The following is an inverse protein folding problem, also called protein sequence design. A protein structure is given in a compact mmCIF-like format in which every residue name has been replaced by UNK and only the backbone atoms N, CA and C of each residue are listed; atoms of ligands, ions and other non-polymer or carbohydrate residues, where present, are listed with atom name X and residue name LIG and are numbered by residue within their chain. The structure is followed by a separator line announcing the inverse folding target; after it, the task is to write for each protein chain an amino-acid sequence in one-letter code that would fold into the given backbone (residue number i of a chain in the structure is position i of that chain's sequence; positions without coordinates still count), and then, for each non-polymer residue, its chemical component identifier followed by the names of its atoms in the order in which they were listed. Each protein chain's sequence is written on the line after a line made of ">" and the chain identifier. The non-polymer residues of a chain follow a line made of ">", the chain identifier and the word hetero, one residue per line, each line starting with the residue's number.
data_IF_045830160010
#
_entry.id   IF_045830160010
#
_cell.length_a   1.000
_cell.length_b   1.000
_cell.length_c   1.000
_cell.angle_alpha   90.00
_cell.angle_beta   90.00
_cell.angle_gamma   90.00
#
_symmetry.space_group_name_H-M   'P 1'
#
loop_
_entity.id
_entity.type
_entity.pdbx_description
1 polymer ?
#
# COMPACT_ATOMS: atom_id res chain seq x y z
N UNK A 1 -16.85 -9.05 10.16
CA UNK A 1 -15.72 -10.51 11.20
C UNK A 1 -16.37 -10.80 11.95
N UNK A 2 -17.19 -10.10 13.00
CA UNK A 2 -17.99 -10.66 14.43
C UNK A 2 -19.17 -11.61 13.63
N UNK A 3 -20.08 -11.52 12.33
CA UNK A 3 -20.83 -11.85 11.96
C UNK A 3 -20.71 -13.19 11.07
N UNK A 4 -19.43 -12.92 10.75
CA UNK A 4 -18.76 -13.48 9.24
C UNK A 4 -17.41 -14.56 9.82
N UNK A 5 -17.54 -15.47 10.12
CA UNK A 5 -16.59 -15.90 10.32
C UNK A 5 -15.48 -16.27 9.51
N UNK A 6 -15.78 -16.60 7.95
CA UNK A 6 -14.98 -16.70 6.63
C UNK A 6 -14.55 -15.25 5.88
N UNK A 7 -14.91 -14.41 6.66
CA UNK A 7 -14.31 -13.28 5.96
C UNK A 7 -13.35 -12.35 6.66
N UNK A 8 -12.36 -12.32 5.47
CA UNK A 8 -10.69 -11.62 5.50
C UNK A 8 -11.11 -9.88 5.02
N UNK A 9 -10.47 -9.67 5.86
CA UNK A 9 -9.96 -8.31 5.47
C UNK A 9 -8.38 -7.61 5.28
N UNK A 10 -8.24 -6.93 4.24
CA UNK A 10 -7.17 -5.97 4.15
C UNK A 10 -7.08 -4.49 4.15
N UNK A 11 -6.04 -4.14 5.21
CA UNK A 11 -5.80 -2.96 5.14
C UNK A 11 -4.36 -2.39 5.20
N UNK A 12 -3.69 -1.45 4.20
CA UNK A 12 -2.19 -1.09 3.64
C UNK A 12 -1.84 -0.37 4.49
N UNK A 13 -2.25 0.77 5.31
CA UNK A 13 -1.33 2.07 5.72
C UNK A 13 -1.01 1.77 6.70
N UNK A 14 -0.11 2.01 7.47
CA UNK A 14 0.30 1.91 8.84
C UNK A 14 -0.46 3.24 10.17
N UNK A 15 -0.21 4.49 9.29
CA UNK A 15 -0.59 5.68 9.53
C UNK A 15 -2.35 5.45 10.53
N UNK A 16 -2.56 4.85 9.72
CA UNK A 16 -4.60 4.44 9.99
C UNK A 16 -4.26 3.64 11.72
N UNK A 17 -3.71 2.70 11.50
CA UNK A 17 -3.39 1.70 12.84
C UNK A 17 -2.71 2.84 14.11
N UNK A 18 -1.86 3.99 14.01
CA UNK A 18 -1.88 4.66 15.32
C UNK A 18 -2.58 5.61 15.31
N UNK A 19 -3.34 6.02 14.60
CA UNK A 19 -4.50 6.76 14.96
C UNK A 19 -5.59 5.98 15.42
N UNK A 20 -6.34 4.75 15.22
CA UNK A 20 -7.26 3.96 15.70
C UNK A 20 -6.68 3.88 17.28
N UNK A 21 -5.64 3.43 17.49
CA UNK A 21 -4.80 3.48 19.02
C UNK A 21 -5.08 4.40 19.66
N UNK A 22 -4.41 5.42 19.56
CA UNK A 22 -4.71 6.64 19.67
C UNK A 22 -5.82 7.39 20.20
N UNK A 23 -6.84 7.36 19.46
CA UNK A 23 -8.33 7.88 19.14
C UNK A 23 -9.17 6.66 19.55
N UNK A 24 -9.02 5.32 19.47
CA UNK A 24 -10.17 4.31 19.92
C UNK A 24 -8.93 3.03 20.30
N UNK A 25 -8.39 3.05 21.39
CA UNK A 25 -7.71 2.33 22.09
C UNK A 25 -8.31 0.85 22.21
N UNK A 26 -9.51 0.77 22.85
CA UNK A 26 -10.23 -0.58 23.04
C UNK A 26 -10.51 -1.32 21.39
N UNK A 27 -11.03 -0.58 20.01
CA UNK A 27 -10.82 -1.05 18.67
C UNK A 27 -9.24 -1.32 18.45
N UNK A 28 -8.54 -0.73 18.69
CA UNK A 28 -7.55 -1.38 18.34
C UNK A 28 -6.74 -2.50 19.01
N UNK A 29 -7.32 -2.78 19.80
CA UNK A 29 -7.04 -4.22 20.71
C UNK A 29 -8.25 -5.53 19.69
N UNK A 30 -9.39 -4.71 19.85
CA UNK A 30 -10.79 -5.62 18.74
C UNK A 30 -9.72 -6.25 17.22
N UNK A 31 -8.67 -5.08 16.76
CA UNK A 31 -8.39 -5.26 15.42
C UNK A 31 -7.03 -6.15 15.33
N UNK A 32 -6.13 -5.87 17.06
CA UNK A 32 -5.22 -7.05 17.32
C UNK A 32 -5.63 -8.20 17.09
N UNK A 33 -6.55 -8.78 17.95
CA UNK A 33 -7.48 -9.78 17.90
C UNK A 33 -7.74 -10.78 16.89
N UNK A 34 -8.46 -9.89 16.06
CA UNK A 34 -8.95 -10.68 14.86
C UNK A 34 -7.69 -10.35 13.96
N UNK A 35 -6.38 -9.55 13.75
CA UNK A 35 -4.96 -10.02 13.55
C UNK A 35 -4.92 -11.51 13.35
N UNK A 36 -4.85 -11.66 14.97
CA UNK A 36 -4.27 -12.50 15.39
C UNK A 36 -5.23 -14.08 15.08
N UNK A 37 -6.30 -14.06 14.86
CA UNK A 37 -7.41 -15.03 14.32
C UNK A 37 -7.30 -14.72 12.74
N UNK A 38 -6.68 -14.65 12.04
CA UNK A 38 -6.46 -14.05 10.97
C UNK A 38 -7.79 -13.85 9.96
N UNK A 39 -8.15 -12.93 10.77
CA UNK A 39 -9.44 -12.52 9.77
C UNK A 39 -8.93 -10.65 9.03
N UNK A 40 -8.43 -9.94 10.22
CA UNK A 40 -8.06 -8.54 9.94
C UNK A 40 -6.12 -8.95 9.78
N UNK A 41 -6.04 -8.82 8.34
CA UNK A 41 -4.84 -9.06 7.82
C UNK A 41 -3.99 -7.75 7.35
N UNK A 42 -3.76 -7.25 7.86
CA UNK A 42 -2.22 -6.00 7.65
C UNK A 42 -1.67 -6.19 6.20
N UNK A 43 -1.75 -5.49 4.95
CA UNK A 43 -0.73 -5.97 3.99
C UNK A 43 -0.22 -4.77 3.85
N UNK A 44 0.27 -4.12 2.85
CA UNK A 44 1.05 -3.06 2.47
C UNK A 44 2.91 -2.71 2.87
N UNK A 45 2.93 -2.55 4.47
CA UNK A 45 3.89 -2.63 5.32
C UNK A 45 4.69 -1.61 5.02
N UNK A 46 3.80 -0.22 5.03
CA UNK A 46 4.25 1.00 4.34
C UNK A 46 3.34 1.85 5.58
N UNK A 47 3.75 2.85 5.98
CA UNK A 47 3.34 3.86 6.45
C UNK A 47 1.85 4.83 5.98
N UNK A 48 2.26 5.14 5.22
CA UNK A 48 0.84 5.24 4.05
C UNK A 48 1.58 4.78 2.72
N UNK A 49 0.44 4.94 2.02
CA UNK A 49 0.49 4.27 0.31
C UNK A 49 0.53 5.87 -0.56
N UNK A 50 2.38 5.58 -0.33
CA UNK A 50 2.97 6.91 -0.90
C UNK A 50 2.44 7.08 -2.66
N UNK A 51 3.20 7.86 -3.49
CA UNK A 51 3.85 8.42 -4.63
C UNK A 51 4.89 7.87 -4.67
N UNK A 52 5.16 6.71 -5.62
CA UNK A 52 6.23 6.58 -5.62
C UNK A 52 7.42 7.10 -7.10
N UNK A 53 7.17 7.72 -7.73
CA UNK A 53 7.49 8.89 -8.87
C UNK A 53 8.34 10.15 -8.23
N UNK A 54 7.16 10.49 -7.16
CA UNK A 54 8.11 12.14 -6.64
C UNK A 54 8.76 11.35 -5.28
N UNK A 55 9.10 10.70 -5.07
CA UNK A 55 9.83 9.63 -3.44
C UNK A 55 11.24 9.48 -3.89
N UNK A 56 12.02 9.79 -2.69
CA UNK A 56 13.39 9.05 -2.69
C UNK A 56 13.75 7.90 -1.74
N UNK A 57 13.49 8.07 -0.72
CA UNK A 57 13.51 7.48 0.61
C UNK A 57 12.11 6.81 1.23
N UNK A 58 12.23 5.17 1.22
CA UNK A 58 11.47 4.63 2.18
C UNK A 58 12.17 4.21 3.33
N UNK A 59 10.45 4.36 4.53
CA UNK A 59 10.92 3.88 6.10
C UNK A 59 9.96 2.70 5.64
N UNK A 60 10.44 1.84 6.35
CA UNK A 60 9.64 0.59 5.71
C UNK A 60 9.71 0.19 7.41
N UNK A 61 8.62 -0.19 7.85
CA UNK A 61 8.06 -0.76 9.15
C UNK A 61 8.91 -1.88 9.31
N UNK A 62 8.98 -2.03 10.37
CA UNK A 62 9.97 -3.26 11.27
C UNK A 62 8.70 -3.78 11.66
N UNK A 63 7.00 -3.33 11.97
CA UNK A 63 6.05 -4.09 12.71
C UNK A 63 5.41 -5.11 11.65
N UNK A 64 5.88 -5.83 10.79
CA UNK A 64 5.20 -7.41 10.32
C UNK A 64 6.47 -7.34 9.61
N UNK A 65 7.29 -8.98 9.85
CA UNK A 65 8.23 -9.38 9.09
C UNK A 65 7.52 -10.12 7.88
N UNK A 66 6.58 -9.72 6.85
CA UNK A 66 6.15 -9.99 5.41
C UNK A 66 6.87 -9.58 4.65
N UNK A 67 7.15 -10.51 3.53
CA UNK A 67 7.89 -10.18 3.27
C UNK A 67 7.18 -8.93 1.78
N UNK A 68 8.25 -8.44 1.26
CA UNK A 68 7.53 -7.28 0.56
C UNK A 68 7.95 -7.67 -1.37
N UNK A 69 7.96 -8.92 -1.18
CA UNK A 69 8.38 -9.58 -2.61
C UNK A 69 7.32 -9.87 -3.39
N UNK A 70 5.57 -9.66 -3.30
CA UNK A 70 4.95 -9.65 -3.82
C UNK A 70 3.68 -8.23 -3.70
N UNK A 71 3.33 -8.01 -5.25
CA UNK A 71 2.86 -6.49 -5.13
C UNK A 71 1.42 -7.30 -5.89
N UNK A 72 0.21 -6.06 -5.49
CA UNK A 72 -1.48 -6.36 -6.02
C UNK A 72 -1.47 -5.41 -6.83
N UNK A 73 -1.48 -4.40 -7.98
CA UNK A 73 -1.74 -3.65 -8.47
C UNK A 73 -2.97 -3.29 -9.00
N UNK A 74 -3.44 -2.13 -9.09
CA UNK A 74 -4.58 -2.08 -10.36
C UNK A 74 -4.23 -2.07 -11.85
N UNK A 75 -4.84 -2.39 -12.82
CA UNK A 75 -4.55 -2.82 -13.83
C UNK A 75 -4.32 -1.48 -14.80
N UNK A 76 -3.23 -1.45 -15.38
CA UNK A 76 -3.01 0.01 -16.11
C UNK A 76 -3.63 -0.86 -17.55
N UNK A 77 -4.87 0.07 -18.18
CA UNK A 77 -5.75 -1.00 -19.31
C UNK A 77 -5.25 -1.06 -20.76
N UNK A 78 -3.01 -1.17 -20.83
CA UNK A 78 -2.56 -0.94 -21.89
C UNK A 78 -1.68 -2.34 -21.42
N UNK A 79 -1.16 -2.79 -20.34
CA UNK A 79 -0.18 -3.36 -19.62
C UNK A 79 -0.28 -4.87 -20.46
N UNK A 80 0.30 -5.65 -21.02
CA UNK A 80 0.53 -6.63 -21.52
C UNK A 80 0.20 -7.99 -20.76
N UNK A 81 0.08 -8.56 -19.77
CA UNK A 81 0.47 -9.35 -18.62
C UNK A 81 -0.56 -8.90 -17.18
N UNK A 82 -0.75 -9.72 -16.89
CA UNK A 82 -1.78 -9.69 -15.82
C UNK A 82 -0.97 -10.40 -14.40
N UNK A 83 0.15 -11.31 -14.44
CA UNK A 83 0.86 -11.82 -13.94
C UNK A 83 2.50 -11.75 -14.58
N UNK A 84 3.24 -11.21 -14.01
CA UNK A 84 4.88 -11.32 -14.26
C UNK A 84 5.96 -10.95 -13.16
N UNK A 85 6.81 -11.69 -13.72
CA UNK A 85 8.18 -10.96 -12.67
C UNK A 85 8.47 -9.54 -13.05
N UNK A 86 8.33 -8.51 -12.06
CA UNK A 86 8.61 -7.42 -12.15
C UNK A 86 10.16 -7.19 -11.69
N UNK A 87 11.10 -7.18 -12.17
CA UNK A 87 12.59 -7.22 -12.20
C UNK A 87 13.17 -5.32 -11.87
N UNK A 88 14.07 -5.19 -10.99
CA UNK A 88 14.53 -3.91 -10.94
C UNK A 88 15.70 -3.82 -11.91
N UNK A 89 16.14 -2.35 -11.65
CA UNK A 89 17.22 -2.02 -12.35
C UNK A 89 18.51 -3.27 -12.22
N UNK A 90 18.99 -3.80 -10.77
CA UNK A 90 20.10 -4.48 -10.38
C UNK A 90 19.13 -5.67 -10.77
N UNK A 91 18.10 -6.19 -11.24
CA UNK A 91 17.41 -7.82 -11.81
C UNK A 91 16.72 -7.79 -10.33
N UNK A 92 16.99 -7.38 -9.09
CA UNK A 92 15.77 -8.15 -8.30
C UNK A 92 14.27 -8.56 -8.69
N UNK A 93 14.21 -9.16 -8.05
CA UNK A 93 12.71 -9.74 -8.70
C UNK A 93 11.48 -9.66 -7.68
N UNK A 94 10.13 -9.44 -8.41
CA UNK A 94 8.84 -9.44 -7.17
C UNK A 94 7.96 -10.14 -8.65
N UNK A 95 7.48 -11.00 -7.47
CA UNK A 95 6.30 -11.48 -8.35
C UNK A 95 5.05 -10.66 -8.66
N UNK A 96 4.59 -10.24 -9.57
CA UNK A 96 3.42 -8.87 -9.47
C UNK A 96 2.27 -9.58 -10.31
N UNK A 97 0.95 -9.22 -9.88
CA UNK A 97 -0.22 -9.63 -10.20
C UNK A 97 -0.74 -8.17 -10.24
N UNK A 98 -2.13 -8.28 -11.32
CA UNK A 98 -2.56 -7.31 -11.12
C UNK A 98 -4.35 -7.89 -11.22
N UNK A 99 -5.04 -6.99 -10.54
CA UNK A 99 -6.35 -7.91 -10.38
C UNK A 99 -7.16 -7.21 -11.45
N UNK A 100 -7.59 -8.50 -12.21
CA UNK A 100 -8.12 -8.57 -14.15
C UNK A 100 -9.38 -7.65 -13.58
N UNK A 101 -9.99 -7.97 -12.14
CA UNK A 101 -11.50 -6.55 -12.76
C UNK A 101 -11.18 -5.22 -12.42
N UNK A 102 -10.14 -4.90 -12.70
CA UNK A 102 -9.51 -3.50 -12.76
C UNK A 102 -9.58 -2.15 -11.90
N UNK A 103 -10.56 -2.81 -10.60
CA UNK A 103 -10.97 -1.96 -9.74
C UNK A 103 -10.52 -2.43 -8.31
N UNK A 104 -9.90 -2.10 -7.46
CA UNK A 104 -10.35 -2.76 -5.61
C UNK A 104 -11.38 -2.27 -5.00
N UNK A 105 -12.08 -1.44 -5.84
CA UNK A 105 -13.88 -1.00 -5.30
C UNK A 105 -14.93 -2.03 -5.68
N UNK A 106 -14.25 -3.09 -6.12
CA UNK A 106 -15.56 -4.11 -6.76
C UNK A 106 -16.42 -4.35 -5.98
N UNK A 107 -17.92 -3.92 -6.07
CA UNK A 107 -19.30 -4.06 -5.67
C UNK A 107 -19.93 -5.90 -5.42
N UNK A 108 -19.14 -7.22 -5.95
CA UNK A 108 -19.63 -8.00 -6.40
C UNK A 108 -20.66 -8.62 -7.20
N UNK A 109 -20.53 -7.56 -8.22
CA UNK A 109 -21.74 -8.39 -9.23
C UNK A 109 -20.91 -9.36 -10.14
N UNK A 110 -22.33 -9.90 -10.68
CA UNK A 110 -21.70 -11.14 -11.57
C UNK A 110 -20.75 -10.47 -12.87
N UNK A 111 -20.94 -9.50 -13.54
CA UNK A 111 -20.12 -8.84 -14.77
C UNK A 111 -18.97 -8.34 -14.34
N UNK A 112 -18.35 -7.92 -13.10
CA UNK A 112 -17.40 -7.91 -12.26
C UNK A 112 -16.44 -9.22 -11.81
N UNK A 113 -17.11 -10.45 -11.55
CA UNK A 113 -16.30 -11.41 -11.36
C UNK A 113 -16.11 -12.35 -12.95
N UNK A 114 -17.15 -12.35 -13.85
CA UNK A 114 -16.77 -12.70 -15.10
C UNK A 114 -15.88 -11.57 -15.60
N UNK A 115 -15.65 -10.46 -15.26
CA UNK A 115 -14.47 -9.64 -16.09
C UNK A 115 -13.12 -9.96 -14.89
N UNK A 116 -13.23 -10.15 -13.65
CA UNK A 116 -12.00 -10.49 -13.56
C UNK A 116 -11.50 -11.99 -13.83
N UNK A 117 -12.42 -12.96 -14.51
CA UNK A 117 -11.70 -14.25 -15.11
C UNK A 117 -11.37 -13.88 -16.63
N UNK A 118 -12.40 -13.22 -17.62
CA UNK A 118 -11.94 -12.62 -18.60
C UNK A 118 -10.72 -12.30 -19.20
N UNK A 119 -10.59 -10.81 -18.18
CA UNK A 119 -9.27 -10.23 -18.01
C UNK A 119 -8.06 -10.99 -17.38
N UNK A 120 -8.12 -11.94 -17.17
CA UNK A 120 -6.71 -12.03 -16.62
C UNK A 120 -5.45 -12.96 -18.19
N UNK A 121 -5.23 -12.03 -18.36
CA UNK A 121 -4.52 -12.29 -19.98
C UNK A 121 -3.31 -13.69 -20.11
N UNK A 122 -2.93 -13.57 -18.97
CA UNK A 122 -1.84 -15.04 -18.43
C UNK A 122 -2.30 -16.17 -18.58
N UNK A 123 -3.53 -16.53 -19.09
CA UNK A 123 -3.89 -17.83 -18.57
C UNK A 123 -3.38 -19.00 -18.60
N UNK A 124 -2.56 -18.86 -19.69
CA UNK A 124 -1.56 -20.23 -20.36
C UNK A 124 -0.66 -20.65 -19.39
N UNK A 125 0.30 -19.57 -18.61
CA UNK A 125 1.29 -19.45 -17.80
C UNK A 125 0.79 -19.66 -16.50
N UNK A 126 -0.51 -18.57 -16.02
CA UNK A 126 -0.83 -18.47 -14.82
C UNK A 126 -2.53 -18.39 -14.65
N UNK A 127 -2.98 -19.38 -14.02
CA UNK A 127 -4.82 -19.38 -14.26
C UNK A 127 -4.85 -19.26 -12.69
N UNK A 128 -4.57 -17.66 -12.03
CA UNK A 128 -5.42 -17.86 -10.61
C UNK A 128 -5.57 -16.25 -10.90
N UNK A 129 -6.89 -16.02 -10.34
CA UNK A 129 -7.32 -14.05 -10.40
C UNK A 129 -7.63 -14.04 -8.85
N UNK A 130 -7.17 -12.64 -8.49
CA UNK A 130 -7.60 -11.93 -7.24
C UNK A 130 -8.72 -11.05 -7.57
N UNK A 131 -9.70 -11.07 -7.15
CA UNK A 131 -10.91 -10.05 -6.94
C UNK A 131 -11.05 -9.43 -5.47
N UNK A 132 -10.56 -7.89 -6.10
CA UNK A 132 -11.05 -6.99 -4.54
C UNK A 132 -12.53 -6.13 -4.60
N UNK A 133 -12.89 -6.19 -3.66
CA UNK A 133 -14.21 -5.66 -3.50
C UNK A 133 -14.05 -4.99 -2.44
N UNK A 134 -15.04 -3.52 -1.81
CA UNK A 134 -15.63 -3.01 -1.04
C UNK A 134 -15.39 -1.71 -1.43
N UNK A 135 -15.66 -0.78 -0.52
CA UNK A 135 -16.14 0.69 -0.27
C UNK A 135 -14.42 1.23 -0.35
N UNK A 136 -13.88 1.70 -1.46
CA UNK A 136 -12.51 2.44 -1.13
C UNK A 136 -12.70 3.65 -1.08
N UNK A 137 -11.48 4.61 -1.68
CA UNK A 137 -12.00 5.95 -1.78
C UNK A 137 -12.13 6.95 -0.58
N UNK A 138 -12.24 6.37 0.60
CA UNK A 138 -12.73 7.01 1.48
C UNK A 138 -13.80 6.23 2.35
N UNK A 139 -14.54 5.24 1.72
CA UNK A 139 -16.01 4.55 1.61
C UNK A 139 -16.07 3.94 2.66
N UNK A 140 -15.22 3.06 3.62
CA UNK A 140 -15.11 2.41 4.80
C UNK A 140 -15.02 0.90 4.78
N UNK A 141 -14.71 0.39 3.79
CA UNK A 141 -14.77 -1.08 3.61
C UNK A 141 -16.01 -2.30 2.80
N UNK A 142 -15.85 -3.31 3.00
CA UNK A 142 -17.17 -3.95 2.18
C UNK A 142 -18.72 -4.23 2.86
N UNK A 143 -19.67 -4.10 2.54
CA UNK A 143 -20.78 -3.98 3.36
C UNK A 143 -21.23 -5.63 3.64
N UNK A 144 -21.93 -5.81 4.39
CA UNK A 144 -22.43 -7.25 4.64
C UNK A 144 -23.35 -7.60 3.00
N UNK A 145 -24.27 -6.84 2.53
CA UNK A 145 -24.77 -7.27 1.52
C UNK A 145 -23.57 -8.03 0.22
N UNK A 146 -22.34 -7.70 0.32
CA UNK A 146 -21.51 -7.73 -0.84
C UNK A 146 -21.27 -9.04 0.02
N UNK A 147 -20.76 -9.41 1.08
CA UNK A 147 -20.70 -11.23 1.06
C UNK A 147 -21.39 -12.07 1.34
N UNK A 148 -23.17 -11.58 1.17
CA UNK A 148 -24.23 -12.39 0.95
C UNK A 148 -24.50 -12.65 -0.40
N UNK A 149 -23.67 -11.51 -1.58
CA UNK A 149 -23.87 -11.96 -2.56
C UNK A 149 -22.76 -12.46 -3.27
N UNK A 150 -21.28 -12.57 -2.36
CA UNK A 150 -20.81 -13.19 -3.32
C UNK A 150 -20.86 -15.31 -2.69
N UNK A 151 -21.24 -14.93 -1.58
CA UNK A 151 -21.49 -16.89 -1.01
C UNK A 151 -22.93 -17.31 -2.02
N UNK A 152 -23.80 -16.38 -2.56
CA UNK A 152 -24.68 -16.60 -3.53
C UNK A 152 -23.86 -17.11 -4.88
N UNK A 153 -23.14 -16.38 -5.45
CA UNK A 153 -22.00 -16.43 -6.44
C UNK A 153 -21.31 -17.68 -6.60
N UNK A 154 -20.90 -17.67 -5.81
CA UNK A 154 -20.46 -19.10 -5.54
C UNK A 154 -20.51 -20.39 -5.65
N UNK A 155 -22.25 -20.42 -5.40
CA UNK A 155 -22.91 -21.47 -6.15
C UNK A 155 -23.83 -21.60 -7.21
N UNK A 156 -23.69 -20.36 -8.37
CA UNK A 156 -24.22 -20.44 -9.59
C UNK A 156 -23.42 -21.31 -10.65
N UNK A 157 -24.19 -22.18 -10.98
CA UNK A 157 -23.48 -22.56 -11.89
C UNK A 157 -23.08 -21.81 -13.39
N UNK A 158 -21.93 -22.42 -13.87
CA UNK A 158 -21.46 -20.90 -15.39
C UNK A 158 -20.66 -19.70 -14.94
N UNK A 159 -20.78 -19.60 -13.32
CA UNK A 159 -20.00 -18.51 -12.75
C UNK A 159 -18.78 -19.30 -12.52
N UNK A 160 -18.13 -18.73 -12.36
CA UNK A 160 -16.48 -19.10 -12.15
C UNK A 160 -16.71 -19.58 -10.51
N UNK A 161 -16.68 -21.25 -10.39
CA UNK A 161 -17.06 -21.71 -9.63
C UNK A 161 -16.69 -21.63 -8.08
N UNK A 162 -15.30 -20.90 -7.95
CA UNK A 162 -14.38 -20.94 -6.12
C UNK A 162 -14.13 -19.49 -6.57
N UNK A 163 -15.33 -18.76 -6.14
CA UNK A 163 -15.28 -17.46 -5.18
C UNK A 163 -14.98 -17.63 -3.58
N UNK A 164 -13.51 -17.47 -3.46
CA UNK A 164 -13.40 -17.47 -2.17
C UNK A 164 -12.93 -17.06 -1.34
N UNK A 165 -13.30 -16.57 -0.13
CA UNK A 165 -12.73 -15.13 0.96
C UNK A 165 -11.06 -16.14 1.40
N UNK A 166 -10.14 -15.23 1.10
CA UNK A 166 -8.84 -15.72 1.13
C UNK A 166 -7.45 -14.51 2.00
N UNK A 167 -6.70 -15.39 2.06
CA UNK A 167 -5.62 -14.25 2.34
C UNK A 167 -4.27 -14.08 1.49
N UNK A 168 -4.32 -12.73 0.76
CA UNK A 168 -3.69 -12.58 -0.25
C UNK A 168 -2.12 -13.08 0.00
N UNK A 169 -1.58 -13.74 0.72
CA UNK A 169 -0.50 -14.16 1.04
C UNK A 169 -0.69 -16.10 0.35
N UNK A 170 -1.79 -16.79 1.07
CA UNK A 170 -2.22 -18.17 0.05
C UNK A 170 -2.23 -17.40 -1.54
N UNK A 171 -3.11 -16.44 -1.53
CA UNK A 171 -2.76 -16.82 -2.84
C UNK A 171 -1.92 -16.51 -3.91
N UNK A 172 -0.78 -15.64 -3.53
CA UNK A 172 0.08 -15.56 -3.85
C UNK A 172 1.20 -17.02 -3.72
N UNK A 173 0.96 -17.35 -2.89
CA UNK A 173 1.86 -19.15 -2.43
C UNK A 173 1.51 -19.98 -3.39
N UNK A 174 0.22 -20.34 -3.85
CA UNK A 174 -0.74 -20.62 -5.19
C UNK A 174 -0.46 -19.96 -6.84
N UNK A 175 -0.03 -19.18 -6.44
CA UNK A 175 -0.19 -18.59 -7.98
C UNK A 175 1.36 -18.73 -8.33
N UNK A 176 2.65 -18.78 -7.34
CA UNK A 176 3.98 -18.83 -7.29
C UNK A 176 3.36 -20.71 -7.56
N UNK A 177 2.86 -21.24 -7.01
CA UNK A 177 3.62 -22.87 -7.35
C UNK A 177 2.78 -23.38 -8.69
N UNK A 178 1.76 -22.33 -9.08
CA UNK A 178 0.99 -22.92 -10.39
C UNK A 178 1.88 -22.68 -11.44
N UNK A 179 2.40 -21.24 -11.55
CA UNK A 179 2.53 -20.67 -12.58
C UNK A 179 4.05 -21.08 -13.20
N UNK A 180 4.32 -21.20 -14.46
CA UNK A 180 5.44 -21.16 -15.21
C UNK A 180 5.97 -20.13 -16.15
N UNK A 181 6.80 -20.36 -16.42
CA UNK A 181 7.54 -19.12 -17.77
C UNK A 181 6.72 -18.19 -18.19
N UNK A 182 6.70 -17.16 -16.96
CA UNK A 182 6.11 -16.02 -16.72
C UNK A 182 7.01 -14.90 -17.62
N UNK A 183 6.31 -13.80 -18.11
CA UNK A 183 6.88 -12.65 -18.61
C UNK A 183 7.85 -11.90 -17.99
N UNK A 184 8.85 -11.57 -17.98
CA UNK A 184 9.96 -10.82 -16.93
C UNK A 184 9.96 -9.14 -17.94
N UNK A 185 9.12 -8.66 -16.63
CA UNK A 185 9.36 -6.95 -17.27
C UNK A 185 10.30 -6.09 -15.91
N UNK A 186 11.53 -5.72 -16.90
CA UNK A 186 12.50 -4.97 -16.51
C UNK A 186 12.04 -3.35 -16.17
N UNK A 187 12.69 -2.65 -15.27
CA UNK A 187 12.19 -1.07 -15.19
C UNK A 187 10.81 -0.91 -14.93
N UNK A 188 10.87 0.79 -14.96
CA UNK A 188 9.86 1.03 -14.71
C UNK A 188 7.90 0.45 -15.21
N UNK A 189 7.60 0.92 -14.18
CA UNK A 189 5.93 0.44 -14.82
C UNK A 189 5.28 1.50 -14.93
N UNK A 190 5.49 2.31 -16.59
CA UNK A 190 4.87 3.44 -16.55
C UNK A 190 3.83 3.79 -16.52
N UNK A 191 3.44 5.03 -15.67
CA UNK A 191 1.71 5.05 -16.32
C UNK A 191 1.26 6.04 -17.06
N UNK A 192 1.03 5.90 -17.75
CA UNK A 192 0.74 6.69 -18.88
C UNK A 192 -0.48 8.66 -19.08
N UNK A 193 -1.36 8.13 -17.41
CA UNK A 193 -2.14 8.86 -17.35
C UNK A 193 -1.51 10.02 -15.85
N UNK A 194 -2.61 10.50 -15.71
CA UNK A 194 -2.39 11.73 -14.33
C UNK A 194 -1.05 12.22 -14.26
N UNK A 195 -0.59 12.56 -15.64
CA UNK A 195 1.19 13.30 -15.66
C UNK A 195 0.65 14.70 -15.45
N UNK A 196 -0.25 15.17 -15.33
CA UNK A 196 -0.42 16.46 -14.60
C UNK A 196 0.12 16.63 -13.01
N UNK A 197 0.29 15.44 -12.26
CA UNK A 197 0.73 15.00 -10.75
C UNK A 197 2.04 15.77 -10.98
N UNK A 198 3.02 15.71 -11.82
CA UNK A 198 4.28 16.25 -11.56
C UNK A 198 4.56 17.46 -11.86
N UNK A 199 3.57 18.37 -12.39
CA UNK A 199 4.13 19.66 -11.63
C UNK A 199 2.71 20.47 -11.08
N UNK A 200 1.67 20.11 -10.85
CA UNK A 200 0.47 20.69 -10.18
C UNK A 200 0.97 20.94 -8.79
N UNK A 201 1.27 21.32 -7.89
CA UNK A 201 1.39 22.23 -6.44
C UNK A 201 2.93 22.04 -5.87
N UNK A 202 3.20 22.60 -6.86
CA UNK A 202 4.93 23.08 -6.80
C UNK A 202 5.57 23.16 -5.43
N UNK A 203 4.91 23.62 -4.80
CA UNK A 203 5.16 24.38 -3.28
C UNK A 203 5.62 23.17 -2.32
N UNK A 204 4.63 22.46 -2.55
CA UNK A 204 4.69 21.11 -1.82
C UNK A 204 5.34 20.47 -1.99
N UNK A 205 5.64 20.11 -3.34
CA UNK A 205 6.70 19.28 -4.00
C UNK A 205 8.21 20.00 -3.35
N UNK A 206 8.48 21.38 -3.61
CA UNK A 206 9.34 22.02 -3.12
C UNK A 206 9.60 21.68 -0.96
N UNK A 207 8.51 21.64 -0.83
CA UNK A 207 8.78 21.86 1.08
C UNK A 207 8.92 20.12 1.29
N UNK A 208 8.45 19.04 0.18
CA UNK A 208 8.67 17.60 0.59
C UNK A 208 10.60 17.27 0.44
N UNK A 209 11.00 18.38 -0.81
CA UNK A 209 12.27 17.93 -1.27
C UNK A 209 13.56 18.72 -0.26
N UNK A 210 12.79 19.59 0.53
CA UNK A 210 13.58 20.79 1.55
C UNK A 210 13.80 20.02 2.69
N UNK A 211 12.24 19.30 2.94
CA UNK A 211 12.47 18.77 4.43
C UNK A 211 13.10 17.02 4.44
N UNK A 212 12.84 16.74 3.41
CA UNK A 212 13.61 15.07 3.23
C UNK A 212 15.56 15.27 3.20
N UNK A 213 15.66 16.43 2.99
CA UNK A 213 17.15 16.81 2.67
C UNK A 213 17.46 16.97 4.00
N UNK A 214 16.36 17.91 5.20
CA UNK A 214 16.89 18.99 5.90
C UNK A 214 16.71 17.55 7.01
N UNK A 215 16.04 16.67 6.92
CA UNK A 215 16.09 15.44 8.09
C UNK A 215 17.39 14.32 7.74
N UNK A 216 17.43 14.43 6.79
CA UNK A 216 18.84 13.62 6.30
C UNK A 216 19.84 14.17 6.97
N UNK A 217 20.27 15.18 6.93
CA UNK A 217 21.37 15.67 7.04
C UNK A 217 21.63 16.12 8.78
N UNK A 218 20.34 15.99 9.40
CA UNK A 218 20.15 16.27 10.86
C UNK A 218 20.39 14.22 10.91
N UNK A 219 19.66 13.60 10.70
CA UNK A 219 20.26 12.27 11.35
C UNK A 219 21.73 11.81 10.84
N UNK A 220 22.09 12.34 9.84
CA UNK A 220 24.05 12.39 9.26
C UNK A 220 24.50 13.28 10.57
N UNK A 221 24.60 14.42 11.04
CA UNK A 221 25.63 15.12 11.12
C UNK A 221 24.84 14.46 13.35
N UNK A 222 23.85 14.10 13.81
CA UNK A 222 23.25 13.43 14.72
C UNK A 222 24.23 11.91 14.92
N UNK A 223 24.46 11.36 13.72
CA UNK A 223 24.80 9.86 13.81
C UNK A 223 26.75 10.37 14.00
N UNK A 224 26.75 11.15 13.36
CA UNK A 224 28.82 11.49 13.08
C UNK A 224 28.77 12.19 14.30
N UNK A 225 27.99 13.02 15.34
CA UNK A 225 28.28 13.49 16.76
C UNK A 225 28.06 12.33 17.66
N UNK A 226 27.48 11.40 17.55
CA UNK A 226 27.57 10.19 18.47
C UNK A 226 28.32 9.52 18.31
N UNK A 227 29.12 9.09 17.02
CA UNK A 227 29.97 8.57 16.58
C UNK A 227 31.68 8.75 17.29
N UNK A 228 31.52 10.37 17.31
CA UNK A 228 32.50 11.15 17.51
C UNK A 228 33.06 10.72 19.14
N UNK A 229 34.47 10.50 18.66
CA UNK A 229 35.59 10.37 20.01
C UNK A 229 35.89 11.88 20.99
N UNK A 230 35.73 12.85 19.90
CA UNK A 230 35.69 14.31 20.96
C UNK A 230 34.83 14.69 21.98
N UNK A 231 35.21 14.77 23.21
CA UNK A 231 34.83 15.30 24.54
C UNK A 231 33.98 16.53 24.40
N UNK A 232 33.64 17.05 23.11
CA UNK A 232 32.31 18.35 23.49
C UNK A 232 31.27 17.41 22.88
N UNK A 233 31.42 16.37 22.41
CA UNK A 233 30.42 15.48 21.71
C UNK A 233 30.01 13.82 22.85
N UNK A 234 30.63 13.77 23.80
CA UNK A 234 30.54 12.83 24.23
C UNK A 234 28.73 12.69 25.13
N UNK A 235 28.12 13.97 25.32
CA UNK A 235 26.97 13.58 26.13
C UNK A 235 25.85 14.01 25.26
N UNK A 236 26.19 13.99 23.70
CA UNK A 236 25.37 13.86 22.93
C UNK A 236 24.41 13.21 22.68
N UNK A 237 23.06 12.99 23.17
CA UNK A 237 22.40 11.86 22.39
C UNK A 237 21.47 11.97 21.64
N UNK A 238 21.28 11.06 20.63
CA UNK A 238 20.40 11.00 19.31
C UNK A 238 19.01 11.24 19.38
N UNK A 239 18.50 12.68 19.13
CA UNK A 239 17.05 13.14 19.11
C UNK A 239 16.25 12.03 18.24
N UNK A 240 16.08 10.99 18.55
CA UNK A 240 15.05 9.54 17.85
C UNK A 240 13.85 9.79 17.85
N UNK A 241 13.50 10.11 19.02
CA UNK A 241 11.71 10.76 19.23
C UNK A 241 11.57 11.47 18.34
N UNK A 242 12.20 12.71 18.44
CA UNK A 242 11.85 14.13 17.70
C UNK A 242 12.04 13.47 15.85
N UNK A 243 13.09 13.59 15.51
CA UNK A 243 13.14 12.70 14.39
C UNK A 243 12.10 11.86 14.18
N UNK A 244 11.43 10.85 14.45
CA UNK A 244 10.48 9.88 14.28
C UNK A 244 9.12 10.25 14.27
N UNK A 245 9.13 11.33 15.26
CA UNK A 245 7.47 12.65 14.54
C UNK A 245 7.49 13.31 13.44
N UNK A 246 9.16 13.95 13.15
CA UNK A 246 8.96 14.50 12.32
C UNK A 246 9.19 13.89 10.90
N UNK A 247 9.87 12.71 10.40
CA UNK A 247 9.56 11.73 9.77
C UNK A 247 8.13 11.42 9.43
N UNK A 248 7.51 11.25 10.15
CA UNK A 248 5.87 11.01 10.31
C UNK A 248 5.33 11.91 9.42
N UNK A 249 5.45 12.93 10.11
CA UNK A 249 4.86 13.97 9.24
C UNK A 249 5.50 14.24 7.78
N UNK A 250 6.77 14.45 7.16
CA UNK A 250 6.95 14.33 5.77
C UNK A 250 6.49 13.03 5.16
N UNK A 251 6.30 11.87 5.48
CA UNK A 251 5.73 10.52 5.12
C UNK A 251 4.04 10.95 5.37
N UNK A 252 3.32 11.34 6.14
CA UNK A 252 2.20 11.19 5.85
C UNK A 252 1.63 12.56 4.54
N UNK A 253 2.89 13.69 4.85
CA UNK A 253 2.43 14.32 2.88
C UNK A 253 2.90 13.52 2.00
N UNK A 254 3.78 12.30 2.09
CA UNK A 254 3.81 12.34 0.68
C UNK A 254 2.97 10.91 0.23
N UNK A 255 1.77 10.99 1.04
CA UNK A 255 0.28 10.37 0.61
C UNK A 255 0.42 10.23 -1.13
N UNK A 256 -0.25 9.33 -1.75
CA UNK A 256 -0.74 9.45 -3.39
C UNK A 256 -1.90 10.51 -3.71
N UNK A 257 -2.39 10.85 -2.87
CA UNK A 257 -2.95 12.19 -3.12
C UNK A 257 -2.33 13.68 -3.15
N UNK A 258 -1.41 13.56 -1.42
CA UNK A 258 -1.55 15.03 -1.35
C UNK A 258 -0.31 15.66 -1.84
N UNK A 259 1.22 14.48 -2.28
CA UNK A 259 2.09 15.03 -2.69
C UNK A 259 2.14 15.45 -4.26
N UNK A 260 1.26 14.25 -4.80
CA UNK A 260 0.92 14.61 -6.41
C UNK A 260 0.17 16.06 -6.83
N UNK A 261 -0.52 16.42 -5.94
CA UNK A 261 -1.29 17.83 -6.11
C UNK A 261 -2.85 17.59 -6.40
N UNK A 262 -3.76 16.53 -5.72
CA UNK A 262 -4.58 15.86 -6.11
C UNK A 262 -6.00 15.83 -5.36
N UNK A 263 -5.59 16.45 -4.34
CA UNK A 263 -6.55 17.30 -3.10
C UNK A 263 -7.31 18.49 -3.16
N UNK A 264 -7.97 18.44 -1.95
CA UNK A 264 -8.64 20.05 -1.66
C UNK A 264 -8.06 20.65 -0.86
N UNK A 265 -8.15 22.39 -1.49
CA UNK A 265 -7.30 22.94 -0.48
C UNK A 265 -7.03 23.13 0.77
N UNK A 266 -7.87 22.32 1.71
CA UNK A 266 -7.96 22.07 3.10
C UNK A 266 -6.96 21.10 3.41
N UNK A 267 -6.41 20.29 2.80
CA UNK A 267 -5.48 19.09 2.60
C UNK A 267 -4.34 19.81 2.39
N UNK A 268 -4.19 20.91 1.72
CA UNK A 268 -3.07 21.65 1.23
C UNK A 268 -2.15 23.15 2.53
N UNK A 269 -3.65 23.16 3.21
CA UNK A 269 -3.04 23.94 4.17
C UNK A 269 -2.57 23.25 5.36
N UNK A 270 -3.06 22.27 5.59
CA UNK A 270 -2.62 21.25 6.40
C UNK A 270 -1.33 20.67 6.37
N UNK A 271 -1.30 20.22 5.17
CA UNK A 271 0.24 19.73 4.66
C UNK A 271 1.35 20.96 4.98
N UNK A 272 1.28 22.06 3.97
CA UNK A 272 1.89 23.66 4.59
C UNK A 272 2.60 23.63 6.15
N UNK A 273 1.42 23.19 7.15
CA UNK A 273 1.88 23.44 8.56
C UNK A 273 2.64 22.61 9.17
N UNK A 274 2.22 21.35 8.50
CA UNK A 274 3.10 20.09 8.59
C UNK A 274 4.70 20.05 7.67
N UNK A 275 4.92 20.72 7.13
CA UNK A 275 6.61 21.30 6.92
C UNK A 275 7.00 22.08 7.62
N UNK A 276 6.08 23.46 7.78
CA UNK A 276 6.96 24.10 8.97
C UNK A 276 7.00 24.08 10.26
N UNK A 277 6.58 23.14 10.51
CA UNK A 277 6.88 22.36 11.57
C UNK A 277 7.94 21.22 11.81
N UNK A 278 8.37 20.77 10.64
CA UNK A 278 9.56 19.81 10.34
C UNK A 278 10.54 21.10 9.78
N UNK A 279 10.71 22.24 9.55
CA UNK A 279 11.45 23.23 9.36
C UNK A 279 12.05 23.95 10.63
N UNK A 280 11.00 24.04 11.69
CA UNK A 280 10.78 24.81 12.67
C UNK A 280 12.03 24.31 14.12
#
# INVERSE_FOLDING_TARGET
>A
MKSNPNFTFTASQAQQYEWVEQLYPSLFKEIQEYSKKGQFLPVGGTWVEMDYIARRYQLTLAFAGKDISKAVLESVALFPNTTFKWAGLDNSEVLTHFAPADTYVGQCNVSELVRSVHNNKDKVYSNKSIYLYGNGDGGGGPLSAMLDRLEILSEVEGLPATVKNGDPADFYKELEASSHDLTRWKGELYFELHRGTYTSHGIIKKYNRSSENLLREVEFLSTLALASPHSKYRQFSYPKVELDRLWKLVLLNQFHDVLPGSSIKMVYDDAIRFYQDVES
#
